data_IF_134930357402
#
_entry.id   IF_134930357402
#
_cell.length_a   1.000
_cell.length_b   1.000
_cell.length_c   1.000
_cell.angle_alpha   90.00
_cell.angle_beta   90.00
_cell.angle_gamma   90.00
#
_symmetry.space_group_name_H-M   'P 1'
#
loop_
_entity.id
_entity.type
_entity.pdbx_description
1 polymer ?
#
# COMPACT_ATOMS: atom_id res chain seq x y z
N UNK A 1 2.18 -21.92 -4.17
CA UNK A 1 1.63 -21.79 -4.88
C UNK A 1 0.56 -22.18 -5.88
N UNK A 2 -0.76 -21.07 -6.22
CA UNK A 2 -1.81 -21.22 -6.04
C UNK A 2 -2.17 -21.79 -7.63
N UNK A 3 -2.67 -22.92 -7.91
CA UNK A 3 -2.76 -24.17 -8.77
C UNK A 3 -4.50 -23.94 -9.68
N UNK A 4 -4.99 -22.97 -9.22
CA UNK A 4 -6.65 -23.04 -9.76
C UNK A 4 -6.73 -22.18 -10.23
N UNK A 5 -6.79 -22.90 -12.19
CA UNK A 5 -7.24 -21.74 -13.12
C UNK A 5 -8.38 -21.05 -13.09
N UNK A 6 -9.53 -21.83 -12.03
CA UNK A 6 -11.02 -20.74 -11.97
C UNK A 6 -10.35 -20.02 -11.34
N UNK A 7 -9.82 -19.48 -10.02
CA UNK A 7 -9.11 -18.66 -9.34
C UNK A 7 -8.69 -17.16 -10.57
N UNK A 8 -7.77 -17.76 -10.93
CA UNK A 8 -7.05 -16.79 -12.18
C UNK A 8 -7.87 -16.08 -12.94
N UNK A 9 -8.85 -16.99 -13.57
CA UNK A 9 -9.94 -16.30 -14.47
C UNK A 9 -10.76 -15.48 -13.50
N UNK A 10 -11.12 -15.58 -12.52
CA UNK A 10 -12.39 -14.43 -11.73
C UNK A 10 -11.36 -13.35 -11.28
N UNK A 11 -10.42 -13.40 -11.07
CA UNK A 11 -9.12 -12.22 -10.97
C UNK A 11 -8.96 -11.47 -11.75
N UNK A 12 -8.42 -12.07 -12.89
CA UNK A 12 -8.92 -11.35 -14.14
C UNK A 12 -9.85 -10.57 -14.92
N UNK A 13 -11.43 -11.70 -14.48
CA UNK A 13 -12.64 -10.84 -14.73
C UNK A 13 -12.77 -9.13 -13.60
N UNK A 14 -12.17 -9.78 -12.68
CA UNK A 14 -12.05 -8.48 -10.83
C UNK A 14 -11.34 -7.28 -11.36
N UNK A 15 -10.39 -7.58 -12.69
CA UNK A 15 -9.37 -6.57 -13.18
C UNK A 15 -7.66 -6.32 -13.04
N UNK A 16 -7.60 -7.70 -12.30
CA UNK A 16 -6.47 -8.37 -11.52
C UNK A 16 -5.66 -9.06 -13.32
N UNK A 17 -4.89 -7.89 -13.98
CA UNK A 17 -4.06 -8.67 -14.81
C UNK A 17 -2.82 -9.32 -14.58
N UNK A 18 -2.63 -10.42 -15.11
CA UNK A 18 -1.28 -10.89 -14.86
C UNK A 18 -0.10 -10.63 -15.88
N UNK A 19 0.92 -10.65 -15.48
CA UNK A 19 2.25 -10.16 -16.25
C UNK A 19 3.15 -9.37 -16.05
N UNK A 20 3.86 -8.68 -16.67
CA UNK A 20 4.96 -7.76 -15.78
C UNK A 20 4.39 -6.78 -15.25
N UNK A 21 4.54 -6.51 -14.19
CA UNK A 21 3.71 -5.21 -13.63
C UNK A 21 3.99 -3.87 -14.07
N UNK A 22 5.09 -3.81 -14.34
CA UNK A 22 5.62 -2.40 -15.18
C UNK A 22 5.50 -2.19 -16.39
N UNK A 23 5.31 -3.26 -17.16
CA UNK A 23 4.84 -3.48 -18.24
C UNK A 23 3.22 -2.89 -18.59
N UNK A 24 2.99 -4.02 -17.75
CA UNK A 24 1.44 -3.90 -17.89
C UNK A 24 0.30 -2.14 -17.35
N UNK A 25 1.71 -1.59 -16.22
CA UNK A 25 1.20 -0.71 -15.55
C UNK A 25 0.48 -0.66 -14.64
N UNK A 26 0.36 -2.08 -13.81
CA UNK A 26 -1.06 -2.71 -13.08
C UNK A 26 -1.42 -1.54 -12.10
N UNK A 27 -2.40 -1.00 -12.09
CA UNK A 27 -3.26 0.06 -11.03
C UNK A 27 -3.92 -1.01 -10.10
N UNK A 28 -4.64 -0.20 -9.23
CA UNK A 28 -5.65 -0.82 -8.33
C UNK A 28 -7.33 -0.66 -8.66
N UNK A 29 -8.01 -2.07 -9.09
CA UNK A 29 -9.22 -1.93 -9.68
C UNK A 29 -10.05 -0.75 -8.57
N UNK A 30 -10.84 0.02 -9.50
CA UNK A 30 -11.78 0.68 -8.94
C UNK A 30 -12.67 0.36 -7.72
N UNK A 31 -13.13 -0.94 -8.19
CA UNK A 31 -13.87 -1.18 -7.05
C UNK A 31 -13.34 -1.65 -5.74
N UNK A 32 -11.94 -1.67 -5.59
CA UNK A 32 -11.11 -1.36 -4.02
C UNK A 32 -10.77 0.26 -3.82
N UNK A 33 -11.13 0.88 -4.88
CA UNK A 33 -10.69 2.14 -4.38
C UNK A 33 -11.99 3.01 -3.98
N UNK A 34 -13.58 2.78 -4.31
CA UNK A 34 -14.45 3.21 -4.15
C UNK A 34 -15.17 2.80 -2.66
N UNK A 35 -14.12 1.89 -1.97
CA UNK A 35 -15.15 1.32 -1.29
C UNK A 35 -13.74 1.43 -0.02
N UNK A 36 -14.31 2.02 1.40
CA UNK A 36 -13.06 2.58 2.49
C UNK A 36 -12.68 1.01 3.20
N UNK A 37 -13.55 0.06 3.45
CA UNK A 37 -13.35 -1.29 3.58
C UNK A 37 -12.13 -1.79 2.77
N UNK A 38 -12.17 -2.05 1.28
CA UNK A 38 -11.29 -2.66 0.60
C UNK A 38 -10.37 -1.89 0.37
N UNK A 39 -10.09 -0.72 0.53
CA UNK A 39 -8.76 0.52 0.18
C UNK A 39 -8.09 0.10 1.78
N UNK A 40 -8.59 -0.19 2.50
CA UNK A 40 -7.72 -0.53 3.88
C UNK A 40 -7.09 -1.48 3.79
N UNK A 41 -7.64 -2.91 3.30
CA UNK A 41 -7.27 -4.47 3.21
C UNK A 41 -6.21 -4.33 2.01
N UNK A 42 -6.33 -3.42 0.64
CA UNK A 42 -5.07 -3.74 0.19
C UNK A 42 -4.18 -2.40 0.10
N UNK A 43 -4.30 -1.52 0.79
CA UNK A 43 -2.96 -1.10 1.59
C UNK A 43 -2.34 -1.43 3.21
N UNK A 44 -2.94 -2.35 3.79
CA UNK A 44 -2.76 -3.46 4.25
C UNK A 44 -1.85 -4.36 3.27
N UNK A 45 -2.25 -5.42 2.26
CA UNK A 45 -1.30 -5.85 1.71
C UNK A 45 -0.21 -5.28 0.61
N UNK A 46 -0.83 -3.82 0.60
CA UNK A 46 0.64 -3.00 -0.32
C UNK A 46 2.15 -2.94 0.53
N UNK A 47 1.43 -2.78 1.51
CA UNK A 47 2.43 -2.47 2.77
C UNK A 47 3.21 -3.86 3.57
N UNK A 48 2.59 -4.99 3.82
CA UNK A 48 2.53 -6.13 4.13
C UNK A 48 4.06 -6.48 2.79
N UNK A 49 3.88 -6.40 1.49
CA UNK A 49 4.72 -6.90 0.24
C UNK A 49 5.90 -5.70 -0.14
N UNK A 50 5.21 -5.08 -0.26
CA UNK A 50 6.25 -3.80 -1.04
C UNK A 50 6.22 -2.89 -0.40
N UNK A 51 6.02 -2.60 0.99
CA UNK A 51 6.01 -1.26 1.78
C UNK A 51 7.06 -1.48 3.00
N UNK A 52 7.47 -0.47 3.76
CA UNK A 52 8.60 -0.61 4.39
C UNK A 52 7.60 0.35 5.39
N UNK A 53 7.96 -0.21 7.19
CA UNK A 53 7.71 0.17 8.61
C UNK A 53 9.17 0.34 9.29
N UNK A 54 9.34 1.99 9.39
CA UNK A 54 11.01 1.46 9.96
C UNK A 54 10.85 3.00 10.74
N UNK A 55 11.76 2.93 11.85
CA UNK A 55 12.36 4.21 12.84
C UNK A 55 13.74 4.69 12.12
N UNK A 56 13.29 6.07 12.00
CA UNK A 56 14.40 6.89 11.31
C UNK A 56 15.14 6.92 12.27
N UNK A 57 16.85 7.30 12.30
CA UNK A 57 17.75 7.19 13.00
C UNK A 57 18.37 8.52 13.44
N UNK A 58 17.99 9.49 12.77
CA UNK A 58 18.48 10.66 12.74
C UNK A 58 17.70 11.44 13.59
N UNK A 59 15.89 11.30 14.00
CA UNK A 59 15.23 11.89 14.94
C UNK A 59 14.55 11.41 15.65
N UNK A 60 14.42 9.49 14.96
CA UNK A 60 13.66 8.50 16.26
C UNK A 60 12.70 8.86 15.63
N UNK A 61 11.79 9.05 14.45
CA UNK A 61 10.79 9.07 14.22
C UNK A 61 10.15 8.01 13.22
N UNK A 62 8.78 7.07 13.47
CA UNK A 62 8.86 6.12 12.84
C UNK A 62 8.03 6.62 11.23
N UNK A 63 8.22 5.85 10.42
CA UNK A 63 8.07 5.91 8.95
C UNK A 63 7.44 4.74 8.15
N UNK A 64 6.48 5.10 7.82
CA UNK A 64 5.42 4.12 6.59
C UNK A 64 5.79 4.34 5.69
N UNK A 65 6.48 3.89 4.49
CA UNK A 65 6.82 4.05 3.30
C UNK A 65 6.45 3.25 2.05
N UNK A 66 6.27 3.07 1.21
CA UNK A 66 5.75 2.33 0.14
C UNK A 66 6.93 2.96 -1.29
N UNK A 67 7.25 1.52 -1.80
CA UNK A 67 8.48 1.92 -2.98
C UNK A 67 8.17 0.90 -3.81
N UNK A 68 7.83 1.66 -4.86
CA UNK A 68 7.72 0.56 -6.02
C UNK A 68 7.49 1.74 -7.72
N UNK A 69 8.35 0.48 -8.86
CA UNK A 69 8.62 1.18 -9.57
C UNK A 69 7.18 1.45 -10.81
N UNK A 70 5.87 0.83 -10.46
CA UNK A 70 4.66 0.60 -11.24
C UNK A 70 4.12 2.01 -10.80
N UNK A 71 3.97 3.19 -11.42
CA UNK A 71 3.45 4.50 -11.04
C UNK A 71 2.30 4.49 -10.78
N UNK A 72 1.38 3.90 -11.45
CA UNK A 72 0.18 3.81 -11.50
C UNK A 72 -0.37 3.46 -9.78
N UNK A 73 0.42 2.13 -9.69
CA UNK A 73 0.20 2.05 -7.98
C UNK A 73 0.73 2.48 -7.16
N UNK A 74 1.69 3.44 -7.12
CA UNK A 74 1.89 4.54 -6.37
C UNK A 74 1.07 5.80 -6.26
N UNK A 75 0.58 6.00 -7.12
CA UNK A 75 -0.74 7.14 -7.40
C UNK A 75 -1.72 6.55 -6.36
N UNK A 76 -2.47 5.73 -6.52
CA UNK A 76 -3.64 4.86 -6.50
C UNK A 76 -2.89 4.43 -4.69
N UNK A 77 -2.18 4.01 -4.29
CA UNK A 77 -1.54 3.87 -2.75
C UNK A 77 -1.58 5.57 -2.19
N UNK A 78 -0.87 6.56 -3.23
CA UNK A 78 -1.17 7.77 -2.38
C UNK A 78 -2.46 8.16 -2.41
N UNK A 79 -3.68 7.82 -3.20
CA UNK A 79 -5.02 7.93 -3.52
C UNK A 79 -5.54 7.38 -2.20
N UNK A 80 -5.59 5.85 -2.04
CA UNK A 80 -6.23 5.62 -1.17
C UNK A 80 -5.69 6.08 0.82
N UNK A 81 -5.00 6.09 0.31
CA UNK A 81 -4.27 6.75 1.64
C UNK A 81 -4.67 8.74 2.18
N UNK A 82 -5.01 9.34 0.96
CA UNK A 82 -5.71 10.52 0.85
C UNK A 82 -7.18 10.80 1.52
N UNK A 83 -7.84 9.35 0.91
CA UNK A 83 -9.04 9.15 0.60
C UNK A 83 -9.81 8.23 2.09
N UNK A 84 -8.22 8.07 3.07
CA UNK A 84 -8.45 7.60 4.16
C UNK A 84 -8.67 8.72 5.16
N UNK A 85 -8.07 10.03 5.00
CA UNK A 85 -7.71 10.83 5.68
C UNK A 85 -6.44 10.77 5.88
N UNK A 86 -5.21 10.25 5.36
CA UNK A 86 -4.04 10.35 5.74
C UNK A 86 -3.12 11.16 4.97
N UNK A 87 -1.86 11.63 5.30
CA UNK A 87 -1.02 12.70 4.29
C UNK A 87 0.31 12.26 3.74
N UNK A 88 0.14 11.54 2.85
CA UNK A 88 0.76 10.67 2.37
C UNK A 88 1.97 11.59 1.44
N UNK A 89 3.53 11.59 1.48
CA UNK A 89 3.87 12.83 0.60
C UNK A 89 5.04 11.54 -0.34
N UNK A 90 5.39 12.61 -1.08
CA UNK A 90 6.71 11.86 -2.08
C UNK A 90 7.95 11.92 -1.16
N UNK A 91 9.06 11.12 -1.12
CA UNK A 91 10.22 10.89 -0.70
C UNK A 91 11.04 10.21 -1.18
N UNK A 92 10.87 10.98 -2.79
CA UNK A 92 11.90 9.79 -3.51
C UNK A 92 11.43 9.69 -5.19
N UNK A 93 11.84 9.21 -6.13
CA UNK A 93 11.34 9.17 -7.49
C UNK A 93 10.01 8.52 -7.04
N UNK A 94 10.06 7.75 -6.75
CA UNK A 94 9.52 5.84 -6.47
C UNK A 94 8.87 5.82 -5.50
N UNK A 95 8.38 7.09 -4.54
CA UNK A 95 8.48 6.45 -3.14
C UNK A 95 7.14 7.42 -2.57
N UNK A 96 6.73 6.81 -2.10
CA UNK A 96 5.43 7.38 -1.11
C UNK A 96 5.59 6.92 0.30
N UNK A 97 5.50 8.10 1.35
CA UNK A 97 5.34 7.68 2.52
C UNK A 97 4.28 8.62 3.70
N UNK A 98 4.10 7.85 5.02
CA UNK A 98 3.40 8.37 5.44
C UNK A 98 4.69 8.74 7.00
N UNK A 99 4.84 9.97 7.45
CA UNK A 99 5.93 10.32 8.26
C UNK A 99 5.08 11.02 9.43
N UNK A 100 4.19 11.47 9.47
CA UNK A 100 3.43 12.55 10.43
C UNK A 100 3.16 11.30 12.05
N UNK A 101 3.76 11.66 13.00
CA UNK A 101 3.91 10.61 13.72
C UNK A 101 2.22 10.01 14.19
N UNK A 102 1.33 11.37 14.30
CA UNK A 102 -0.30 11.30 14.85
C UNK A 102 -0.93 9.96 13.48
N UNK A 103 -0.58 10.38 12.36
CA UNK A 103 -0.74 9.64 11.20
C UNK A 103 -0.31 8.21 11.30
N UNK A 104 1.05 8.25 11.44
CA UNK A 104 1.60 6.29 11.22
C UNK A 104 0.64 5.95 12.26
N UNK A 105 0.38 6.01 13.70
CA UNK A 105 0.13 5.63 14.78
C UNK A 105 -1.79 5.38 14.56
N UNK A 106 -2.00 6.20 14.01
CA UNK A 106 -3.70 6.08 13.06
C UNK A 106 -3.39 4.69 12.09
N UNK A 107 -2.64 5.07 11.33
CA UNK A 107 -2.82 3.87 10.24
C UNK A 107 -2.22 2.70 11.16
N UNK A 108 -1.35 2.53 11.76
CA UNK A 108 -1.04 0.89 12.09
C UNK A 108 -2.07 0.31 13.03
N UNK A 109 -3.15 1.02 13.86
CA UNK A 109 -3.98 0.59 14.27
C UNK A 109 -5.04 0.49 13.66
N UNK A 110 -5.68 1.42 12.57
CA UNK A 110 -6.53 1.29 11.73
C UNK A 110 -6.16 -0.27 10.49
N UNK A 111 -5.17 -0.10 9.65
CA UNK A 111 -4.56 -0.92 8.63
C UNK A 111 -4.21 -1.98 9.40
N UNK A 112 -3.71 -2.37 10.21
CA UNK A 112 -3.10 -3.70 10.83
C UNK A 112 -2.25 -4.08 10.05
N UNK A 113 -1.01 -3.24 9.79
CA UNK A 113 0.00 -4.28 8.39
C UNK A 113 0.69 -5.14 9.73
N UNK A 114 0.86 -6.25 9.18
CA UNK A 114 2.27 -7.18 9.92
C UNK A 114 3.24 -6.73 10.58
N UNK A 115 3.71 -6.04 9.82
CA UNK A 115 5.26 -5.53 9.84
C UNK A 115 5.63 -4.28 10.98
N UNK A 116 4.18 -3.97 11.07
CA UNK A 116 3.85 -3.26 12.28
C UNK A 116 4.48 -3.98 14.08
N UNK A 117 4.12 -5.11 13.71
CA UNK A 117 4.56 -5.77 14.85
C UNK A 117 5.89 -5.98 15.18
N UNK A 118 7.05 -5.67 14.45
CA UNK A 118 8.44 -5.61 14.87
C UNK A 118 8.97 -4.05 15.12
N UNK A 119 7.68 -3.26 15.46
CA UNK A 119 8.15 -1.75 15.73
C UNK A 119 7.67 -1.84 16.91
N UNK A 120 8.79 -1.61 18.28
CA UNK A 120 8.25 -0.74 19.44
C UNK A 120 8.34 0.30 19.51
N UNK A 121 6.95 0.94 20.01
CA UNK A 121 6.43 2.46 20.39
C UNK A 121 7.42 3.50 21.02
#
# INVERSE_FOLDING_TARGET
MLYSKEIVKELKKLGLQPGDKIMNQVDVPRWIKDERKYMKKCLRGLVDTDGTIYRQTTDDRIIIQFKNFSEPLRLDFKHMCASLGYSPSGAGKHTVQIAGQRQVQEFIDEITPIKATKISF
#
